data_IF_453888897441
#
_entry.id   IF_453888897441
#
_cell.length_a   1.000
_cell.length_b   1.000
_cell.length_c   1.000
_cell.angle_alpha   90.00
_cell.angle_beta   90.00
_cell.angle_gamma   90.00
#
_symmetry.space_group_name_H-M   'P 1'
#
loop_
_entity.id
_entity.type
_entity.pdbx_description
1 polymer ?
#
# COMPACT_ATOMS: atom_id res chain seq x y z
N UNK A 1 14.02 20.48 3.70
CA UNK A 1 12.87 19.13 4.78
C UNK A 1 11.98 18.63 4.96
N UNK A 2 10.81 20.05 4.52
CA UNK A 2 9.54 19.67 4.49
C UNK A 2 9.00 19.02 2.75
N UNK A 3 9.90 19.62 1.94
CA UNK A 3 9.81 19.11 0.45
C UNK A 3 10.32 17.30 0.31
N UNK A 4 11.22 16.83 1.37
CA UNK A 4 11.84 16.00 1.38
C UNK A 4 11.04 14.81 2.24
N UNK A 5 9.90 15.10 2.96
CA UNK A 5 9.25 13.91 3.22
C UNK A 5 8.28 13.22 2.19
N UNK A 6 8.09 14.45 1.77
CA UNK A 6 7.03 13.73 0.34
C UNK A 6 7.41 13.26 -0.63
N UNK A 7 8.75 13.81 -1.11
CA UNK A 7 9.50 13.45 -1.75
C UNK A 7 10.62 11.83 -2.12
N UNK A 8 10.56 11.54 -0.65
CA UNK A 8 11.47 10.49 0.04
C UNK A 8 10.18 8.96 -0.37
N UNK A 9 8.71 9.68 0.51
CA UNK A 9 7.45 8.54 0.24
C UNK A 9 7.34 8.63 -1.05
N UNK A 10 6.96 9.85 -2.43
CA UNK A 10 6.45 9.27 -3.56
C UNK A 10 7.26 8.49 -4.18
N UNK A 11 8.70 8.37 -4.04
CA UNK A 11 9.43 7.28 -4.89
C UNK A 11 8.89 5.64 -4.70
N UNK A 12 8.29 5.52 -3.17
CA UNK A 12 7.69 3.91 -2.83
C UNK A 12 6.06 4.24 -3.06
N UNK A 13 5.47 4.92 -3.17
CA UNK A 13 4.05 5.42 -3.17
C UNK A 13 3.72 6.09 -4.45
N UNK A 14 3.58 4.71 -5.90
CA UNK A 14 3.57 5.35 -7.03
C UNK A 14 1.92 5.62 -7.18
N UNK A 15 1.80 6.42 -8.35
CA UNK A 15 0.06 6.98 -8.34
C UNK A 15 -0.33 7.69 -7.11
N UNK A 16 -0.01 8.11 -6.18
CA UNK A 16 -1.01 8.90 -5.26
C UNK A 16 -0.19 9.74 -4.34
N UNK A 17 0.72 10.86 -5.44
CA UNK A 17 0.90 12.34 -5.45
C UNK A 17 -0.11 12.69 -4.01
N UNK A 18 -1.57 13.15 -4.26
CA UNK A 18 -2.03 13.85 -4.31
C UNK A 18 -2.76 13.36 -2.53
N UNK A 19 -2.43 12.28 -2.57
CA UNK A 19 -2.68 11.56 -1.00
C UNK A 19 -1.72 11.61 -0.35
N UNK A 20 -0.50 11.36 -0.62
CA UNK A 20 0.55 12.05 0.15
C UNK A 20 0.64 13.36 0.30
N UNK A 21 0.69 14.16 -0.40
CA UNK A 21 0.33 15.64 -0.59
C UNK A 21 -0.53 15.77 0.95
N UNK A 22 -1.87 15.35 1.06
CA UNK A 22 -2.88 15.68 2.03
C UNK A 22 -2.41 15.05 3.62
N UNK A 23 -1.77 13.50 3.61
CA UNK A 23 -1.30 13.26 4.69
C UNK A 23 0.10 14.15 5.00
N UNK A 24 1.04 14.77 4.79
CA UNK A 24 1.59 15.25 4.80
C UNK A 24 1.41 16.86 5.27
N UNK A 25 0.66 17.34 4.98
CA UNK A 25 0.33 18.83 5.13
C UNK A 25 -0.59 18.53 6.35
N UNK A 26 -1.44 17.93 6.81
CA UNK A 26 -2.23 17.12 7.95
C UNK A 26 -1.13 16.37 9.23
N UNK A 27 -0.24 16.25 8.73
CA UNK A 27 0.92 15.49 10.32
C UNK A 27 1.80 17.13 10.52
N UNK A 28 1.75 17.86 9.07
CA UNK A 28 2.99 18.97 9.62
C UNK A 28 1.85 20.84 10.31
N UNK A 29 0.98 20.08 10.07
CA UNK A 29 -0.07 20.99 10.93
C UNK A 29 0.47 20.64 12.45
N UNK A 30 0.12 19.53 12.92
CA UNK A 30 0.31 18.60 14.36
C UNK A 30 2.06 19.19 14.93
N UNK A 31 2.69 19.02 13.90
CA UNK A 31 4.37 19.59 13.84
C UNK A 31 4.72 20.88 14.19
N UNK A 32 3.60 21.78 13.59
CA UNK A 32 4.26 22.97 14.00
C UNK A 32 2.95 23.37 14.90
N UNK A 33 2.09 22.49 15.88
CA UNK A 33 1.69 23.15 16.84
C UNK A 33 0.26 23.31 16.62
N UNK A 34 -0.25 23.65 15.91
CA UNK A 34 -1.67 24.12 15.74
C UNK A 34 -2.62 23.20 15.51
N UNK A 35 -2.46 22.07 16.42
CA UNK A 35 -3.42 21.09 16.33
C UNK A 35 -3.62 20.68 17.97
N UNK A 36 -4.55 20.31 18.22
CA UNK A 36 -5.34 19.87 19.64
C UNK A 36 -4.30 18.85 20.42
N UNK A 37 -3.47 19.31 21.29
CA UNK A 37 -2.49 18.05 21.73
C UNK A 37 -2.90 16.81 22.28
N UNK A 38 -4.06 17.07 22.85
CA UNK A 38 -5.31 15.67 22.80
C UNK A 38 -6.08 14.82 22.09
N UNK A 39 -5.48 15.24 20.20
CA UNK A 39 -5.98 13.95 19.69
C UNK A 39 -4.89 13.51 19.32
N UNK A 40 -4.61 12.06 18.54
CA UNK A 40 -3.58 11.69 17.73
C UNK A 40 -3.01 12.37 16.25
N UNK A 41 -1.93 12.41 16.66
CA UNK A 41 -0.98 13.11 15.22
C UNK A 41 -1.88 13.46 14.28
N UNK A 42 -2.55 12.54 13.51
CA UNK A 42 -3.42 12.27 12.67
C UNK A 42 -4.38 11.48 12.57
N UNK A 43 -5.46 11.57 11.67
CA UNK A 43 -6.81 10.55 11.69
C UNK A 43 -6.71 10.77 10.33
N UNK A 44 -6.74 9.46 9.49
CA UNK A 44 -7.09 9.54 7.96
C UNK A 44 -8.31 8.45 7.40
N UNK A 45 -8.90 8.39 6.79
CA UNK A 45 -9.65 7.74 6.17
C UNK A 45 -9.34 7.18 4.24
N UNK A 46 -8.65 5.90 4.20
CA UNK A 46 -7.84 5.94 3.03
C UNK A 46 -8.80 5.22 1.77
N UNK A 47 -9.33 5.85 1.43
CA UNK A 47 -10.61 5.19 -0.25
C UNK A 47 -9.90 5.28 -1.11
N UNK A 48 -10.44 3.70 -1.75
CA UNK A 48 -9.77 3.48 -3.37
C UNK A 48 -9.93 2.15 -3.06
N UNK A 49 -9.55 1.43 -4.34
CA UNK A 49 -9.61 0.54 -5.25
C UNK A 49 -8.79 -1.03 -4.14
N UNK A 50 -8.74 -2.13 -4.31
CA UNK A 50 -7.80 -2.82 -3.51
C UNK A 50 -6.48 -2.60 -4.25
N UNK A 51 -5.39 -2.46 -3.81
CA UNK A 51 -4.08 -2.89 -4.39
C UNK A 51 -3.48 -1.63 -4.69
N UNK A 52 -4.15 -0.39 -4.76
CA UNK A 52 -3.50 0.81 -4.77
C UNK A 52 -2.78 1.39 -3.86
N UNK A 53 -2.19 0.75 -3.34
CA UNK A 53 -0.93 1.72 -2.15
C UNK A 53 -1.41 2.19 -1.18
N UNK A 54 -3.31 1.81 -0.33
CA UNK A 54 -3.39 2.76 0.92
C UNK A 54 -2.61 2.04 2.29
N UNK A 55 -2.16 0.34 2.24
CA UNK A 55 -1.02 0.61 3.27
C UNK A 55 -0.25 0.74 3.11
N UNK A 56 0.63 0.28 1.96
CA UNK A 56 1.53 1.02 1.41
C UNK A 56 2.40 2.01 1.76
N UNK A 57 1.43 3.00 1.80
CA UNK A 57 1.23 4.98 2.02
C UNK A 57 1.35 4.20 4.02
N UNK A 58 1.26 3.71 4.54
CA UNK A 58 1.17 3.81 5.99
C UNK A 58 2.15 3.19 6.66
N UNK A 59 2.61 2.00 5.95
CA UNK A 59 4.63 1.57 5.93
C UNK A 59 5.33 2.35 6.13
N UNK A 60 5.06 3.27 4.80
CA UNK A 60 6.41 4.68 4.70
C UNK A 60 5.93 5.83 5.66
N UNK A 61 4.47 6.27 5.59
CA UNK A 61 4.87 6.65 7.14
C UNK A 61 5.67 6.14 8.00
N UNK A 62 4.92 4.76 8.37
CA UNK A 62 5.57 4.64 10.34
C UNK A 62 7.24 4.37 9.84
N UNK A 63 7.77 4.19 8.68
CA UNK A 63 8.86 3.93 8.34
C UNK A 63 10.09 5.01 8.58
N UNK A 64 8.84 6.06 7.78
CA UNK A 64 9.89 7.62 7.89
C UNK A 64 9.73 8.69 9.00
N UNK A 65 8.39 8.48 9.76
CA UNK A 65 8.31 9.53 10.82
C UNK A 65 8.87 8.73 12.29
N UNK A 66 8.62 7.16 12.65
CA UNK A 66 9.15 6.87 13.47
C UNK A 66 11.00 6.00 13.35
N UNK A 67 10.90 5.88 12.33
CA UNK A 67 12.55 5.20 11.81
C UNK A 67 12.70 3.88 12.50
N UNK A 68 11.30 3.21 12.21
CA UNK A 68 11.09 1.86 13.00
C UNK A 68 9.89 1.21 11.90
N UNK A 69 10.32 0.31 10.89
CA UNK A 69 9.14 0.06 10.46
C UNK A 69 8.31 -1.00 11.34
N UNK A 70 8.45 -1.67 12.69
CA UNK A 70 7.96 -2.49 13.50
C UNK A 70 6.87 -0.85 14.29
N UNK A 71 6.98 -0.06 13.81
CA UNK A 71 6.06 0.96 14.36
C UNK A 71 4.55 0.84 13.61
N UNK A 72 4.49 0.26 12.66
CA UNK A 72 2.63 -0.19 12.46
C UNK A 72 2.48 -1.57 12.70
N UNK A 73 1.59 -0.74 13.70
CA UNK A 73 0.71 -1.81 14.04
C UNK A 73 -0.75 -1.93 13.00
N UNK A 74 -0.46 -3.27 12.91
CA UNK A 74 -1.99 -3.30 11.90
C UNK A 74 -3.34 -4.15 12.65
N UNK A 75 -3.64 -4.27 12.59
CA UNK A 75 -5.27 -4.68 12.76
C UNK A 75 -6.28 -4.90 11.46
N UNK A 76 -6.79 -6.22 11.02
CA UNK A 76 -7.63 -6.33 10.48
C UNK A 76 -9.08 -6.71 10.86
N UNK A 77 -10.21 -5.22 10.16
CA UNK A 77 -11.59 -5.21 10.93
C UNK A 77 -12.24 -5.93 10.68
N UNK A 78 -11.94 -6.86 9.29
CA UNK A 78 -12.62 -8.25 9.28
C UNK A 78 -12.79 -9.40 10.10
N UNK A 79 -12.05 -9.22 11.09
CA UNK A 79 -12.19 -9.73 12.46
C UNK A 79 -12.94 -9.69 13.71
N UNK A 80 -13.54 -8.35 13.31
CA UNK A 80 -13.75 -7.87 14.33
C UNK A 80 -15.39 -7.25 14.19
N UNK A 81 -15.92 -8.13 13.14
CA UNK A 81 -17.16 -8.27 12.53
C UNK A 81 -18.15 -8.58 13.21
N UNK A 82 -17.87 -9.17 14.09
CA UNK A 82 -19.21 -9.75 15.70
C UNK A 82 -18.94 -8.95 16.46
N UNK A 83 -19.68 -8.61 17.55
CA UNK A 83 -19.81 -8.05 18.93
C UNK A 83 -19.05 -8.78 20.00
N UNK A 84 -19.25 -9.85 20.11
CA UNK A 84 -18.07 -10.40 21.58
C UNK A 84 -16.27 -10.17 20.98
N UNK A 85 -16.05 -10.12 19.39
CA UNK A 85 -14.76 -10.12 19.28
C UNK A 85 -14.07 -8.61 19.06
N UNK A 86 -14.82 -7.34 19.35
CA UNK A 86 -14.85 -6.20 19.62
C UNK A 86 -13.83 -6.26 21.17
N UNK A 87 -14.43 -6.91 21.85
CA UNK A 87 -13.31 -6.91 23.00
C UNK A 87 -12.24 -7.35 23.33
N UNK A 88 -11.80 -8.23 22.17
CA UNK A 88 -10.56 -8.77 21.62
C UNK A 88 -9.23 -7.15 21.57
N UNK A 89 -9.98 -6.22 20.89
CA UNK A 89 -8.99 -4.90 21.14
C UNK A 89 -8.68 -3.88 22.49
N UNK A 90 -9.46 -4.32 23.20
CA UNK A 90 -9.45 -3.52 24.69
C UNK A 90 -9.28 -4.87 25.98
N UNK A 91 -9.63 -5.51 25.45
CA UNK A 91 -8.79 -6.87 26.23
C UNK A 91 -10.71 -7.23 27.14
N UNK A 92 -10.76 -8.97 26.92
CA UNK A 92 -11.85 -9.00 27.54
C UNK A 92 -12.57 -9.00 28.93
N UNK A 93 -13.48 -8.73 29.67
CA UNK A 93 -13.65 -8.25 30.80
C UNK A 93 -13.04 -9.61 31.85
N UNK A 94 -13.08 -9.24 33.72
CA UNK A 94 -12.82 -9.70 34.26
C UNK A 94 -13.74 -11.06 34.49
N UNK A 95 -13.32 -12.48 34.55
CA UNK A 95 -13.55 -13.30 34.64
C UNK A 95 -13.55 -14.23 32.95
N UNK A 96 -13.55 -13.66 32.22
CA UNK A 96 -13.76 -14.22 30.56
C UNK A 96 -12.03 -14.93 30.28
N UNK A 97 -12.40 -16.07 29.65
CA UNK A 97 -10.93 -16.21 28.75
C UNK A 97 -10.14 -15.43 27.95
N UNK A 98 -9.25 -15.38 28.19
CA UNK A 98 -8.05 -14.40 27.54
C UNK A 98 -8.22 -12.91 28.13
N UNK A 99 -8.42 -12.85 29.44
CA UNK A 99 -8.56 -11.50 30.64
C UNK A 99 -6.72 -11.01 30.61
N UNK A 100 -6.28 -12.10 31.16
CA UNK A 100 -4.71 -11.77 31.36
C UNK A 100 -4.10 -11.41 30.32
N UNK A 101 -4.74 -11.57 28.70
CA UNK A 101 -3.61 -11.43 27.73
C UNK A 101 -3.72 -9.93 27.43
N UNK A 102 -4.86 -9.06 27.85
CA UNK A 102 -4.63 -7.29 27.49
C UNK A 102 -5.30 -7.44 26.03
N UNK A 103 -5.32 -6.05 25.77
CA UNK A 103 -6.17 -5.97 24.51
C UNK A 103 -5.30 -6.05 23.08
N UNK A 104 -5.62 -6.47 22.00
CA UNK A 104 -4.48 -6.82 21.02
C UNK A 104 -4.55 -5.04 20.71
N UNK A 105 -4.87 -4.28 20.73
CA UNK A 105 -4.54 -2.84 20.07
C UNK A 105 -4.22 -2.31 21.37
N UNK A 106 -4.72 -1.79 22.10
CA UNK A 106 -4.56 -1.23 23.73
C UNK A 106 -2.65 -1.72 24.39
N UNK A 107 -2.63 -3.01 24.29
CA UNK A 107 -1.06 -3.59 24.67
C UNK A 107 0.00 -3.02 23.14
N UNK A 108 -0.61 -3.17 22.53
CA UNK A 108 0.49 -3.09 21.40
C UNK A 108 1.04 -1.05 21.44
N UNK A 109 -0.32 -0.40 21.55
CA UNK A 109 -0.28 0.95 21.28
C UNK A 109 0.56 1.65 22.69
N UNK A 110 0.12 0.71 23.81
CA UNK A 110 1.23 0.73 25.14
C UNK A 110 2.03 0.25 25.28
N UNK A 111 3.03 -0.47 24.55
CA UNK A 111 4.44 -0.99 24.69
C UNK A 111 5.01 0.25 23.29
N UNK A 112 3.67 0.50 22.10
CA UNK A 112 4.76 1.65 21.54
C UNK A 112 3.75 2.74 20.80
N UNK A 113 3.85 4.28 21.86
CA UNK A 113 2.79 5.22 21.46
C UNK A 113 2.99 5.81 20.74
N UNK A 114 4.29 5.75 20.36
CA UNK A 114 4.48 6.41 18.80
C UNK A 114 4.67 5.19 17.49
N UNK A 115 3.22 5.53 17.13
CA UNK A 115 3.24 4.08 16.04
C UNK A 115 2.10 4.62 14.78
N UNK A 116 2.30 4.24 13.87
CA UNK A 116 1.08 4.00 13.01
C UNK A 116 0.32 3.15 13.36
N UNK A 117 -1.23 3.19 13.46
CA UNK A 117 -2.44 2.32 13.53
C UNK A 117 -3.06 2.21 12.43
N UNK A 118 -2.92 1.16 11.58
CA UNK A 118 -3.94 0.71 10.70
C UNK A 118 -4.96 -0.14 10.80
N UNK A 119 -6.32 0.07 10.81
CA UNK A 119 -7.41 -0.68 11.09
C UNK A 119 -7.67 -0.81 9.43
N UNK A 120 -7.28 -2.21 8.97
CA UNK A 120 -7.67 -2.17 7.73
C UNK A 120 -8.91 -2.51 7.14
N UNK A 121 -10.17 -2.32 6.02
CA UNK A 121 -11.15 -2.65 6.11
C UNK A 121 -12.55 -2.43 7.01
N UNK A 122 -12.00 -1.58 7.44
CA UNK A 122 -13.21 -0.25 8.36
C UNK A 122 -14.45 -0.71 8.11
N UNK A 123 -15.03 -1.08 7.45
CA UNK A 123 -16.39 -0.55 6.78
C UNK A 123 -16.72 -2.52 6.89
N UNK A 124 -15.87 -3.38 7.42
CA UNK A 124 -16.55 -4.39 8.10
C UNK A 124 -16.95 -4.48 9.20
N UNK A 125 -15.81 -3.47 10.07
CA UNK A 125 -15.91 -3.68 11.78
C UNK A 125 -17.36 -3.94 12.29
N UNK A 126 -17.78 -4.34 13.64
CA UNK A 126 -18.68 -4.16 14.18
C UNK A 126 -19.05 -2.97 14.41
N UNK A 127 -20.01 -2.19 14.57
CA UNK A 127 -20.56 -1.01 15.25
C UNK A 127 -20.13 -0.38 16.47
N UNK A 128 -19.67 -0.80 17.43
CA UNK A 128 -19.06 -0.86 18.74
C UNK A 128 -17.77 -0.43 18.67
N UNK A 129 -16.67 -1.10 17.39
CA UNK A 129 -15.64 -0.36 17.38
C UNK A 129 -15.10 0.83 16.77
N UNK A 130 -16.84 1.65 16.59
CA UNK A 130 -16.47 3.00 15.97
C UNK A 130 -17.05 3.88 17.34
N UNK A 131 -17.49 3.19 18.38
CA UNK A 131 -17.51 3.70 19.66
C UNK A 131 -16.72 4.00 20.37
N UNK A 132 -15.71 2.72 20.21
CA UNK A 132 -13.97 3.01 21.01
C UNK A 132 -12.94 3.56 19.96
N UNK A 133 -13.61 3.97 19.23
CA UNK A 133 -12.60 4.73 18.10
C UNK A 133 -13.05 6.37 18.64
N UNK A 134 -14.01 6.92 18.52
CA UNK A 134 -14.55 8.11 18.70
C UNK A 134 -14.06 8.58 19.84
N UNK A 135 -13.69 7.30 21.39
CA UNK A 135 -12.89 7.71 22.41
C UNK A 135 -11.17 8.06 21.70
N UNK A 136 -10.85 7.36 21.02
CA UNK A 136 -9.50 7.83 20.71
C UNK A 136 -9.25 8.66 19.52
N UNK A 137 -10.36 9.63 18.87
CA UNK A 137 -10.26 10.40 18.14
C UNK A 137 -10.36 11.84 18.57
N UNK A 138 -11.25 11.85 19.97
CA UNK A 138 -11.71 12.83 20.57
C UNK A 138 -10.61 13.25 21.51
N UNK A 139 -10.38 11.78 22.52
CA UNK A 139 -9.82 12.31 23.56
C UNK A 139 -7.96 11.45 23.88
N UNK A 140 -7.87 11.47 22.12
CA UNK A 140 -6.27 10.44 22.26
C UNK A 140 -5.77 9.33 23.41
N UNK A 141 -7.00 8.95 23.80
CA UNK A 141 -7.00 7.72 24.73
C UNK A 141 -7.84 6.17 24.49
N UNK A 142 -7.64 5.37 24.97
CA UNK A 142 -8.23 4.23 24.80
C UNK A 142 -8.22 3.32 25.84
N UNK A 143 -9.59 3.19 26.84
CA UNK A 143 -9.37 2.70 28.05
C UNK A 143 -9.77 0.62 27.92
N UNK A 144 -8.84 0.47 28.34
CA UNK A 144 -8.62 -1.33 28.32
C UNK A 144 -9.59 -2.11 29.40
N UNK A 145 -9.72 -3.33 29.35
CA UNK A 145 -10.85 -4.16 30.28
C UNK A 145 -10.16 -3.59 31.69
N UNK A 146 -9.14 -3.94 32.11
CA UNK A 146 -8.73 -3.29 33.53
C UNK A 146 -9.01 -2.12 33.98
N UNK A 147 -9.61 -0.98 33.17
CA UNK A 147 -9.43 0.35 33.05
C UNK A 147 -8.32 1.24 33.43
N UNK A 148 -7.07 0.67 32.98
CA UNK A 148 -6.03 1.34 32.60
C UNK A 148 -6.30 2.39 30.94
N UNK A 149 -5.94 3.43 31.14
CA UNK A 149 -5.82 4.19 29.88
C UNK A 149 -4.62 4.37 29.23
N UNK A 150 -4.93 4.41 27.70
CA UNK A 150 -3.88 4.03 26.90
C UNK A 150 -4.02 5.03 26.27
N UNK A 151 -2.72 5.93 26.05
CA UNK A 151 -2.37 7.25 25.52
C UNK A 151 -2.07 6.95 23.33
N UNK A 152 -3.04 7.57 23.04
CA UNK A 152 -3.15 7.52 21.44
C UNK A 152 -2.62 8.75 20.54
N UNK A 153 -2.15 10.10 21.74
CA UNK A 153 -1.70 11.11 21.50
C UNK A 153 -0.52 11.44 19.77
N UNK A 154 0.40 10.08 20.24
CA UNK A 154 1.26 10.34 19.85
C UNK A 154 1.10 8.76 18.41
N UNK A 155 0.02 8.66 18.06
CA UNK A 155 -0.19 8.12 17.01
C UNK A 155 -0.89 8.60 15.98
N UNK A 156 -0.56 7.72 14.76
CA UNK A 156 -1.14 8.26 13.50
C UNK A 156 -2.42 7.24 13.20
N UNK A 157 -3.66 7.42 13.31
CA UNK A 157 -4.86 6.41 13.27
C UNK A 157 -5.21 6.80 11.50
N UNK A 158 -4.78 5.62 10.85
CA UNK A 158 -5.01 5.49 9.14
C UNK A 158 -6.07 4.39 9.34
N UNK A 159 -7.73 4.73 8.82
CA UNK A 159 -8.02 3.58 8.24
C UNK A 159 -8.48 3.30 7.20
N UNK A 160 -8.26 1.92 6.16
CA UNK A 160 -8.84 1.85 5.31
C UNK A 160 -10.16 1.34 4.84
N UNK A 161 -10.21 1.83 3.31
CA UNK A 161 -11.89 1.08 3.28
C UNK A 161 -11.51 0.74 1.43
N UNK A 162 -12.36 0.11 1.48
CA UNK A 162 -12.93 0.00 -0.25
C UNK A 162 -14.37 0.70 -0.87
N UNK A 163 -15.05 1.00 -0.05
CA UNK A 163 -15.98 1.26 -0.38
C UNK A 163 -15.96 2.71 -1.41
N UNK A 164 -16.83 2.35 -2.37
CA UNK A 164 -17.49 2.88 -3.71
C UNK A 164 -17.18 2.87 -4.67
N UNK A 165 -16.06 1.71 -5.11
CA UNK A 165 -15.07 1.26 -5.65
C UNK A 165 -15.31 0.34 -6.54
N UNK A 166 -16.26 -0.28 -6.23
CA UNK A 166 -16.84 -1.82 -6.93
C UNK A 166 -17.16 -1.49 -8.73
N UNK A 167 -17.78 -0.33 -8.97
CA UNK A 167 -18.45 0.24 -10.19
C UNK A 167 -16.98 0.52 -10.83
N UNK A 168 -15.55 0.81 -10.34
CA UNK A 168 -14.85 1.68 -10.88
C UNK A 168 -13.95 0.83 -11.95
N UNK A 169 -13.91 -0.45 -11.01
CA UNK A 169 -13.08 -1.74 -11.89
C UNK A 169 -13.44 -2.28 -12.98
N UNK A 170 -14.82 -1.91 -13.34
CA UNK A 170 -15.76 -2.27 -14.25
C UNK A 170 -15.79 -1.49 -15.67
N UNK A 171 -14.91 0.13 -15.14
CA UNK A 171 -15.49 1.19 -15.83
C UNK A 171 -13.48 1.63 -16.37
N UNK A 172 -12.90 1.17 -16.02
CA UNK A 172 -11.42 1.30 -15.93
C UNK A 172 -10.90 0.45 -17.02
N UNK A 173 -11.18 -0.19 -17.72
CA UNK A 173 -10.46 -1.34 -18.85
C UNK A 173 -9.57 -0.25 -19.22
N UNK A 174 -8.01 -1.51 -20.16
CA UNK A 174 -6.83 -0.74 -20.38
C UNK A 174 -7.59 0.29 -21.93
N UNK A 175 -7.68 1.47 -21.59
CA UNK A 175 -7.45 1.73 -23.19
C UNK A 175 -8.14 3.31 -22.61
N UNK A 176 -8.52 4.34 -21.67
CA UNK A 176 -9.14 5.27 -21.78
C UNK A 176 -8.07 6.88 -21.80
N UNK A 177 -8.74 7.53 -22.93
CA UNK A 177 -8.12 9.03 -23.24
C UNK A 177 -8.23 9.68 -21.99
N UNK A 178 -7.24 10.77 -21.69
CA UNK A 178 -7.10 11.23 -20.74
C UNK A 178 -8.31 12.67 -19.99
N UNK A 179 -8.70 13.04 -21.58
CA UNK A 179 -10.49 13.44 -21.16
C UNK A 179 -11.16 13.45 -20.28
N UNK A 180 -11.13 11.55 -20.25
CA UNK A 180 -12.31 11.02 -19.34
C UNK A 180 -12.08 10.53 -17.78
N UNK A 181 -10.78 10.97 -17.69
CA UNK A 181 -10.18 10.36 -16.33
C UNK A 181 -10.90 11.58 -15.54
N UNK A 182 -10.92 12.76 -15.42
CA UNK A 182 -11.43 14.09 -14.87
C UNK A 182 -12.80 13.88 -14.35
N UNK A 183 -14.05 13.56 -15.48
CA UNK A 183 -15.43 12.99 -15.04
C UNK A 183 -15.39 11.74 -14.22
N UNK A 184 -14.50 10.45 -14.58
CA UNK A 184 -14.23 9.40 -14.09
C UNK A 184 -14.16 10.11 -12.21
N UNK A 185 -12.94 10.69 -12.42
CA UNK A 185 -12.62 10.63 -10.54
C UNK A 185 -14.35 11.53 -10.04
N UNK A 186 -14.72 12.75 -10.52
CA UNK A 186 -15.66 13.37 -10.42
C UNK A 186 -16.93 12.30 -9.84
N UNK A 187 -17.26 11.22 -10.70
CA UNK A 187 -18.24 10.09 -10.09
C UNK A 187 -17.94 9.55 -9.10
N UNK A 188 -16.57 9.10 -9.47
CA UNK A 188 -15.73 8.03 -8.02
C UNK A 188 -15.92 8.88 -6.98
N UNK A 189 -15.69 10.48 -6.40
CA UNK A 189 -15.97 10.85 -5.47
C UNK A 189 -17.13 11.07 -4.90
N UNK A 190 -18.84 11.19 -6.16
CA UNK A 190 -19.75 11.37 -5.55
C UNK A 190 -20.16 9.83 -5.40
N UNK A 191 -19.51 9.14 -5.70
CA UNK A 191 -20.14 7.25 -5.55
C UNK A 191 -19.48 7.10 -4.02
N UNK A 192 -18.20 7.50 -3.59
CA UNK A 192 -17.82 7.31 -2.72
C UNK A 192 -18.23 8.16 -0.86
N UNK A 193 -18.68 9.61 -1.79
CA UNK A 193 -19.74 10.15 -0.95
C UNK A 193 -20.95 9.68 -0.27
N UNK A 194 -21.57 9.08 -0.83
CA UNK A 194 -22.61 8.68 -0.81
C UNK A 194 -22.78 7.02 0.18
N UNK A 195 -21.27 6.33 -0.42
CA UNK A 195 -21.03 4.94 0.68
C UNK A 195 -20.91 5.74 2.33
N UNK A 196 -19.77 6.67 2.11
CA UNK A 196 -19.74 6.61 3.43
C UNK A 196 -20.78 7.66 4.20
N UNK A 197 -21.81 7.97 3.59
CA UNK A 197 -23.01 8.55 4.30
C UNK A 197 -23.73 7.44 4.59
N UNK A 198 -23.74 6.13 3.78
CA UNK A 198 -24.60 5.16 4.30
C UNK A 198 -23.87 4.06 5.44
N UNK A 199 -22.45 3.83 5.18
CA UNK A 199 -22.38 2.91 6.41
C UNK A 199 -21.18 3.76 7.69
N UNK A 200 -21.14 4.89 7.38
CA UNK A 200 -20.34 5.53 8.35
C UNK A 200 -21.44 6.70 9.48
N UNK A 201 -21.48 6.86 10.57
CA UNK A 201 -22.10 7.89 11.04
C UNK A 201 -21.63 9.15 11.39
N UNK A 202 -22.04 10.55 10.90
CA UNK A 202 -21.34 12.03 10.68
C UNK A 202 -20.57 12.05 11.26
N UNK A 203 -21.00 11.14 13.06
CA UNK A 203 -20.12 11.69 14.03
C UNK A 203 -18.84 11.20 13.96
N UNK A 204 -18.71 10.45 13.61
CA UNK A 204 -17.26 9.73 13.60
C UNK A 204 -16.34 10.32 12.03
N UNK A 205 -17.46 10.80 11.29
CA UNK A 205 -16.72 11.62 9.71
C UNK A 205 -16.26 13.03 10.35
N UNK A 206 -16.78 13.64 10.93
CA UNK A 206 -16.44 14.75 11.82
C UNK A 206 -15.22 15.01 12.06
N UNK A 207 -14.59 13.45 13.17
CA UNK A 207 -13.57 13.54 13.76
C UNK A 207 -12.82 12.65 12.90
N UNK A 208 -12.58 12.88 11.50
CA UNK A 208 -11.48 12.48 11.41
C UNK A 208 -10.68 13.76 10.56
N UNK A 209 -9.41 13.85 10.48
CA UNK A 209 -8.54 15.07 10.08
C UNK A 209 -8.85 15.28 8.55
N UNK A 210 -9.00 14.08 7.54
CA UNK A 210 -8.82 14.22 6.07
C UNK A 210 -9.47 12.95 5.92
N UNK A 211 -10.53 12.51 4.51
CA UNK A 211 -10.25 11.60 3.88
C UNK A 211 -9.77 11.40 2.45
N UNK A 212 -8.74 10.39 2.82
CA UNK A 212 -7.97 10.53 1.13
C UNK A 212 -8.79 9.38 0.72
N UNK A 213 -8.24 9.82 -0.77
CA UNK A 213 -9.43 9.29 -2.01
C UNK A 213 -7.71 8.76 -2.66
N UNK A 214 -7.86 7.63 -3.13
CA UNK A 214 -7.02 6.86 -3.74
C UNK A 214 -7.07 6.70 -5.60
N UNK A 215 -6.53 6.79 -6.23
CA UNK A 215 -6.58 6.87 -7.45
C UNK A 215 -6.27 4.87 -7.91
N UNK A 216 -7.35 4.66 -9.38
CA UNK A 216 -6.68 3.69 -9.23
C UNK A 216 -5.71 3.81 -10.26
N UNK A 217 -5.01 2.43 -10.23
CA UNK A 217 -3.20 2.52 -10.73
C UNK A 217 -3.25 2.58 -12.75
N UNK A 218 -2.83 3.44 -13.28
CA UNK A 218 -2.43 2.99 -14.96
C UNK A 218 -1.31 1.67 -15.24
N UNK A 219 -1.54 2.04 -16.24
CA UNK A 219 -0.20 1.28 -16.84
C UNK A 219 1.15 1.73 -16.32
N UNK A 220 1.37 3.36 -17.17
CA UNK A 220 2.48 3.61 -16.39
C UNK A 220 3.18 3.27 -15.12
N UNK A 221 1.92 3.50 -14.25
CA UNK A 221 2.48 3.41 -12.81
C UNK A 221 2.44 1.85 -12.20
N UNK A 222 2.03 0.98 -13.17
CA UNK A 222 2.15 -0.40 -12.92
C UNK A 222 3.46 -0.72 -12.94
N UNK A 223 4.74 -0.17 -14.60
CA UNK A 223 5.66 -0.08 -14.79
C UNK A 223 6.72 0.29 -13.40
N UNK A 224 6.00 0.91 -13.25
CA UNK A 224 7.18 2.07 -11.81
C UNK A 224 6.79 1.12 -10.65
N UNK A 225 6.10 0.43 -10.22
CA UNK A 225 5.52 -0.73 -8.99
C UNK A 225 6.83 -1.71 -9.69
N UNK A 226 6.92 -2.08 -10.78
CA UNK A 226 7.99 -3.32 -11.09
C UNK A 226 9.28 -3.18 -11.16
N UNK A 227 9.57 -1.35 -11.47
CA UNK A 227 10.81 -1.12 -10.98
C UNK A 227 11.71 -1.22 -9.43
N UNK A 228 10.60 -0.86 -8.78
CA UNK A 228 10.56 -0.26 -7.11
C UNK A 228 10.66 -1.85 -6.95
N UNK A 229 10.00 -2.83 -6.95
CA UNK A 229 9.99 -4.40 -6.81
C UNK A 229 11.42 -4.97 -7.23
N UNK A 230 11.91 -4.78 -8.25
CA UNK A 230 13.02 -5.58 -9.02
C UNK A 230 14.27 -4.69 -7.87
N UNK A 231 14.20 -3.16 -7.59
CA UNK A 231 14.54 -2.65 -6.85
C UNK A 231 15.32 -3.57 -5.11
N UNK A 232 14.25 -4.22 -4.86
CA UNK A 232 13.96 -5.18 -3.65
C UNK A 232 14.78 -6.42 -3.66
N UNK A 233 15.37 -6.55 -4.91
CA UNK A 233 15.86 -7.76 -5.43
C UNK A 233 17.53 -8.06 -6.22
N UNK A 234 17.57 -6.65 -6.53
CA UNK A 234 18.76 -6.15 -7.19
C UNK A 234 19.95 -5.82 -6.39
N UNK A 235 19.84 -5.60 -4.92
CA UNK A 235 21.11 -5.68 -3.81
C UNK A 235 21.54 -6.89 -3.46
N UNK A 236 20.93 -8.07 -3.38
CA UNK A 236 21.05 -9.23 -2.94
C UNK A 236 22.08 -9.94 -3.96
N UNK A 237 21.66 -9.56 -5.49
CA UNK A 237 22.35 -10.46 -6.29
C UNK A 237 23.67 -9.36 -6.93
N UNK A 238 23.70 -8.21 -6.41
CA UNK A 238 24.59 -7.46 -6.44
C UNK A 238 26.11 -8.05 -5.46
N UNK A 239 25.30 -8.43 -4.20
CA UNK A 239 26.07 -9.28 -3.44
C UNK A 239 26.96 -10.27 -3.53
N UNK A 240 26.13 -11.00 -4.70
CA UNK A 240 27.19 -11.60 -5.38
C UNK A 240 27.57 -11.65 -6.68
N UNK A 241 28.13 -10.48 -6.70
CA UNK A 241 28.48 -9.94 -8.02
C UNK A 241 27.90 -10.08 -8.97
N UNK A 242 26.38 -10.56 -9.58
CA UNK A 242 25.22 -10.60 -10.68
C UNK A 242 25.02 -8.91 -10.62
N UNK A 243 25.15 -8.52 -11.66
CA UNK A 243 24.14 -7.49 -12.44
C UNK A 243 22.84 -8.02 -12.58
N UNK A 244 21.73 -7.47 -12.82
CA UNK A 244 20.87 -7.37 -13.61
C UNK A 244 20.21 -6.35 -14.45
N UNK A 245 19.46 -6.53 -14.91
CA UNK A 245 18.57 -5.53 -15.46
C UNK A 245 17.32 -5.54 -16.74
N UNK A 246 16.33 -4.98 -16.85
CA UNK A 246 14.95 -5.09 -17.29
C UNK A 246 14.90 -4.58 -18.68
N UNK A 247 14.86 -4.85 -20.01
CA UNK A 247 14.13 -4.06 -20.56
C UNK A 247 12.81 -3.37 -21.21
N UNK A 248 12.44 -2.30 -21.69
CA UNK A 248 10.87 -1.98 -21.42
C UNK A 248 10.28 -2.91 -21.94
N UNK A 249 10.32 -3.74 -22.48
CA UNK A 249 9.73 -5.02 -23.27
C UNK A 249 9.14 -6.16 -21.82
N UNK A 250 10.20 -6.12 -21.51
CA UNK A 250 10.14 -6.87 -19.93
C UNK A 250 9.38 -6.98 -19.02
N UNK A 251 9.09 -5.17 -18.44
CA UNK A 251 8.53 -4.76 -17.69
C UNK A 251 7.34 -4.44 -18.18
N UNK A 252 6.66 -3.97 -19.67
CA UNK A 252 5.60 -3.92 -19.67
C UNK A 252 5.34 -5.48 -19.84
N UNK A 253 5.47 -6.82 -19.72
CA UNK A 253 5.27 -7.99 -19.81
C UNK A 253 4.99 -8.67 -18.42
N UNK A 254 5.66 -8.01 -17.53
CA UNK A 254 5.57 -8.27 -16.12
C UNK A 254 4.37 -7.41 -15.33
N UNK A 255 4.29 -6.31 -15.45
CA UNK A 255 3.05 -5.08 -15.38
C UNK A 255 1.78 -6.14 -15.59
N UNK A 256 1.99 -6.64 -17.37
CA UNK A 256 0.47 -6.83 -17.95
C UNK A 256 -0.34 -8.09 -17.38
N UNK A 257 0.87 -9.25 -16.74
CA UNK A 257 0.76 -10.27 -16.10
C UNK A 257 0.48 -10.28 -14.36
N UNK A 258 1.44 -9.43 -13.77
CA UNK A 258 1.16 -9.12 -12.66
C UNK A 258 0.10 -8.44 -11.95
N UNK A 259 -0.78 -7.21 -13.25
CA UNK A 259 -2.03 -6.72 -12.53
C UNK A 259 -3.12 -7.47 -12.88
N UNK A 260 -3.92 -6.94 -11.93
CA UNK A 260 -5.11 -7.90 -12.15
C UNK A 260 -6.64 -6.15 -11.97
N UNK A 261 -7.57 -6.12 -13.00
CA UNK A 261 -8.34 -4.89 -12.33
C UNK A 261 -8.91 -4.91 -10.79
N UNK A 262 -9.25 -6.14 -10.55
CA UNK A 262 -9.87 -6.32 -9.18
C UNK A 262 -8.99 -6.31 -7.95
N UNK A 263 -8.01 -6.76 -7.93
CA UNK A 263 -6.75 -6.88 -6.86
C UNK A 263 -5.70 -5.91 -7.17
N UNK A 264 -5.69 -4.86 -8.25
CA UNK A 264 -4.58 -4.14 -8.40
C UNK A 264 -3.43 -4.67 -8.72
N UNK A 265 -2.00 -3.44 -8.38
CA UNK A 265 -0.50 -4.67 -8.31
C UNK A 265 -0.15 -5.68 -7.35
N UNK A 266 -1.39 -5.94 -6.91
CA UNK A 266 -1.28 -7.10 -5.37
C UNK A 266 -0.75 -8.67 -6.11
N UNK A 267 -1.10 -8.91 -7.16
CA UNK A 267 0.17 -10.06 -7.86
C UNK A 267 1.32 -9.39 -8.55
N UNK A 268 1.61 -8.65 -8.49
CA UNK A 268 2.62 -8.36 -9.37
C UNK A 268 3.71 -8.79 -8.77
N UNK A 269 3.89 -8.74 -6.97
CA UNK A 269 5.03 -9.97 -6.31
C UNK A 269 5.25 -11.30 -6.70
N UNK A 270 3.83 -11.64 -7.08
CA UNK A 270 4.17 -12.55 -7.36
C UNK A 270 4.71 -13.33 -8.53
N UNK A 271 4.22 -12.81 -9.30
CA UNK A 271 4.73 -12.60 -10.53
C UNK A 271 5.76 -12.26 -11.40
N UNK A 272 6.47 -10.98 -10.66
CA UNK A 272 7.94 -11.21 -10.48
C UNK A 272 8.72 -12.15 -9.88
N UNK A 273 8.58 -13.10 -8.44
CA UNK A 273 8.89 -14.26 -7.74
C UNK A 273 8.82 -15.09 -9.21
N UNK A 274 7.93 -15.80 -9.48
CA UNK A 274 7.65 -16.75 -10.33
C UNK A 274 8.60 -16.80 -11.82
N UNK A 275 8.43 -15.54 -12.30
CA UNK A 275 8.86 -14.80 -13.98
C UNK A 275 10.34 -14.33 -13.57
N UNK A 276 10.98 -14.08 -12.64
CA UNK A 276 12.07 -13.40 -12.65
C UNK A 276 12.91 -14.75 -10.97
N UNK A 277 12.74 -14.18 -9.93
CA UNK A 277 13.43 -14.67 -9.12
C UNK A 277 13.89 -16.72 -9.09
N UNK A 278 12.79 -17.06 -9.54
CA UNK A 278 12.29 -18.52 -9.41
C UNK A 278 13.81 -19.23 -10.73
N UNK A 279 13.31 -18.76 -12.47
CA UNK A 279 14.09 -18.88 -12.67
C UNK A 279 15.69 -18.40 -12.70
N UNK A 280 16.17 -16.96 -12.16
CA UNK A 280 17.20 -16.93 -12.35
C UNK A 280 18.15 -18.02 -10.69
N UNK A 281 17.26 -18.28 -10.03
CA UNK A 281 17.84 -18.81 -9.14
C UNK A 281 18.11 -20.34 -9.20
N UNK A 282 17.18 -21.53 -10.20
CA UNK A 282 17.50 -22.39 -11.14
C UNK A 282 18.83 -21.92 -11.91
N UNK A 283 18.67 -20.85 -12.84
CA UNK A 283 20.14 -20.85 -13.19
C UNK A 283 21.45 -20.58 -12.95
N UNK A 284 21.49 -19.88 -11.69
CA UNK A 284 22.68 -19.03 -11.15
C UNK A 284 22.78 -21.06 -10.07
N UNK A 285 22.16 -21.54 -9.86
CA UNK A 285 22.36 -22.73 -8.99
C UNK A 285 22.74 -24.04 -10.33
N UNK A 286 22.48 -24.12 -11.45
CA UNK A 286 23.14 -24.76 -12.61
C UNK A 286 24.13 -24.17 -13.00
N UNK A 287 24.80 -23.06 -12.49
CA UNK A 287 26.43 -22.67 -12.86
C UNK A 287 26.02 -21.46 -14.05
N UNK A 288 24.93 -21.57 -14.81
CA UNK A 288 25.30 -20.76 -15.63
C UNK A 288 25.12 -19.18 -15.75
N UNK A 289 24.55 -18.79 -14.37
CA UNK A 289 25.43 -17.22 -14.47
C UNK A 289 26.19 -17.62 -12.59
N UNK A 290 27.21 -16.26 -12.43
CA UNK A 290 28.30 -16.41 -12.09
C UNK A 290 28.69 -14.75 -11.52
N UNK A 291 29.34 -15.01 -10.70
CA UNK A 291 29.97 -14.05 -10.01
C UNK A 291 30.59 -13.36 -11.41
N UNK A 292 30.59 -11.82 -11.36
CA UNK A 292 30.44 -10.97 -13.08
C UNK A 292 29.50 -11.09 -13.92
N UNK A 293 28.45 -12.02 -13.81
CA UNK A 293 27.55 -11.90 -15.18
C UNK A 293 26.58 -10.39 -14.96
N UNK A 294 26.28 -10.27 -16.17
CA UNK A 294 25.54 -9.14 -16.32
C UNK A 294 24.60 -9.82 -17.00
N UNK A 295 23.19 -10.16 -16.18
CA UNK A 295 21.92 -10.43 -16.66
C UNK A 295 21.02 -9.37 -17.31
N UNK A 296 20.75 -9.39 -18.86
CA UNK A 296 19.69 -8.44 -19.49
C UNK A 296 18.68 -9.47 -19.63
N UNK A 297 17.26 -9.18 -19.19
CA UNK A 297 16.05 -9.69 -19.23
C UNK A 297 15.40 -9.11 -19.89
N UNK A 298 14.69 -9.75 -21.08
CA UNK A 298 14.19 -9.74 -22.09
C UNK A 298 12.77 -10.40 -22.32
N UNK A 299 11.16 -9.59 -22.81
CA UNK A 299 10.53 -10.65 -23.47
C UNK A 299 10.53 -10.99 -24.71
N UNK A 300 10.16 -12.45 -24.13
CA UNK A 300 10.48 -13.69 -25.46
C UNK A 300 9.18 -14.58 -25.79
N UNK A 301 8.10 -13.83 -26.59
CA UNK A 301 6.52 -14.15 -26.43
C UNK A 301 6.18 -13.98 -25.20
N UNK A 302 5.32 -15.13 -24.57
CA UNK A 302 4.83 -15.02 -23.35
C UNK A 302 5.88 -14.77 -22.04
N UNK A 303 6.81 -15.66 -22.22
CA UNK A 303 7.95 -15.44 -21.38
C UNK A 303 8.69 -14.76 -21.40
N UNK A 304 9.96 -14.54 -20.41
CA UNK A 304 11.25 -13.90 -19.75
C UNK A 304 12.19 -14.27 -20.65
N UNK A 305 13.35 -13.91 -21.01
CA UNK A 305 14.60 -14.30 -21.86
C UNK A 305 15.61 -13.77 -20.97
N UNK A 306 16.84 -14.58 -20.57
CA UNK A 306 17.83 -14.02 -19.66
C UNK A 306 19.21 -14.28 -20.55
N UNK A 307 19.87 -13.20 -20.60
CA UNK A 307 21.34 -13.53 -21.53
C UNK A 307 22.16 -13.09 -20.45
N UNK A 308 23.23 -13.29 -20.28
CA UNK A 308 24.76 -12.72 -19.68
C UNK A 308 25.50 -11.81 -20.99
N UNK A 309 25.38 -11.22 -20.47
CA UNK A 309 26.25 -9.96 -21.53
C UNK A 309 27.42 -9.66 -21.63
N UNK A 310 28.33 -10.19 -20.52
CA UNK A 310 29.77 -10.51 -20.68
C UNK A 310 30.06 -11.35 -21.21
N UNK A 311 29.18 -12.54 -21.22
CA UNK A 311 29.91 -14.10 -21.58
C UNK A 311 29.40 -14.02 -23.40
N UNK A 312 28.14 -13.42 -23.77
CA UNK A 312 28.02 -13.01 -25.68
C UNK A 312 28.82 -12.06 -26.16
N UNK A 313 30.44 -11.94 -26.16
CA UNK A 313 31.34 -11.37 -26.48
C UNK A 313 31.25 -11.69 -28.54
N UNK A 314 30.95 -12.50 -29.01
CA UNK A 314 30.82 -12.56 -30.41
C UNK A 314 29.54 -12.86 -31.26
N UNK A 315 28.35 -12.84 -29.96
CA UNK A 315 27.13 -12.48 -30.77
C UNK A 315 25.75 -11.05 -30.57
N UNK A 316 26.56 -9.97 -30.50
CA UNK A 316 26.12 -9.11 -29.68
C UNK A 316 26.03 -7.78 -31.46
N UNK A 317 25.86 -9.15 -32.32
CA UNK A 317 25.42 -8.00 -33.55
C UNK A 317 24.01 -8.43 -34.65
N UNK A 318 23.29 -8.80 -33.75
CA UNK A 318 21.35 -9.20 -33.88
C UNK A 318 20.73 -7.94 -33.08
N UNK A 319 20.15 -7.11 -33.89
CA UNK A 319 18.97 -6.35 -33.21
C UNK A 319 18.12 -7.47 -32.75
N UNK A 320 18.06 -7.91 -31.48
CA UNK A 320 16.52 -8.07 -30.99
C UNK A 320 15.44 -7.57 -31.20
N UNK A 321 14.59 -7.91 -31.98
CA UNK A 321 14.01 -6.62 -32.62
C UNK A 321 12.97 -6.36 -31.63
N UNK A 322 12.75 -5.08 -30.81
CA UNK A 322 11.73 -4.88 -30.60
C UNK A 322 10.59 -4.89 -31.37
N UNK A 323 9.70 -6.01 -30.88
CA UNK A 323 8.30 -6.10 -31.73
C UNK A 323 7.40 -5.04 -31.27
N UNK A 324 7.60 -3.40 -32.26
CA UNK A 324 6.74 -2.68 -32.37
C UNK A 324 4.96 -2.98 -31.72
N UNK A 325 4.69 -2.78 -30.32
CA UNK A 325 3.30 -2.43 -30.13
C UNK A 325 2.52 -1.40 -31.42
N UNK A 326 1.75 -2.44 -32.79
CA UNK A 326 0.96 -1.50 -33.55
C UNK A 326 -0.12 -1.51 -32.79
N UNK A 327 -0.47 -0.33 -32.79
CA UNK A 327 -1.81 0.20 -32.04
C UNK A 327 -2.54 -0.07 -33.61
N UNK A 328 -3.29 -1.45 -33.65
CA UNK A 328 -4.56 -1.24 -34.26
C UNK A 328 -5.62 -1.00 -33.96
N UNK A 329 -5.91 0.40 -33.78
CA UNK A 329 -6.90 1.15 -33.88
C UNK A 329 -7.47 1.70 -35.08
N UNK A 330 -8.05 1.63 -35.78
CA UNK A 330 -8.83 2.20 -36.72
C UNK A 330 -9.31 0.80 -37.53
N UNK A 331 -10.70 0.84 -37.77
CA UNK A 331 -11.51 0.55 -38.52
C UNK A 331 -13.53 0.43 -37.21
#
# INVERSE_FOLDING_TARGET
EADVEGEEINKQVVGQDEAVEIVCKSIRRTRAGLKDPNRPIGTFLFLGPTGVGKTELAKKIASYLFDDDEALVTVDMSEYMEKFAVSRLVGAPPGYVGYDEGGQLTEKVRRRPYSVVLLDEIEKAHPDVFNLLLQVLDEGRLTDSFGRKVNFKNTILIMTSNLGTRDLTKAGGLGFKKSDKKSIREKMEESIQEEIKKTFNPEFVNRLDEIVIFNPLDRKEIIQIVDIQMDEIIPRLQEREIGVSLTPGAKALLAEKGYDPTYGARQLKRTIQKMVEDPLSEEILQGKFHEGSEIRISKKGDGLNFVDVNSDGDSAKQPVADEEVVDQDNA
#
